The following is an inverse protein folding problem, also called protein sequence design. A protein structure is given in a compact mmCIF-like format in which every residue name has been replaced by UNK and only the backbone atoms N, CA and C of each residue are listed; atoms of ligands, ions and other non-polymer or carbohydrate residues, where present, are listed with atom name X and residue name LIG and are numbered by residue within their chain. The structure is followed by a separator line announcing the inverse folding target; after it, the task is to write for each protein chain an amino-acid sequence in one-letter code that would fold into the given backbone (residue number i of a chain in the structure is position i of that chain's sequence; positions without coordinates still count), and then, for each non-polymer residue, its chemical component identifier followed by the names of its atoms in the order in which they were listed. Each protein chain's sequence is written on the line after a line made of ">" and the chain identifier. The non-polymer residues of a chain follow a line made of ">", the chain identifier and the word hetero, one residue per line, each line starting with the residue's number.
data_IF_834761122603
#
_entry.id   IF_834761122603
#
_cell.length_a   1.000
_cell.length_b   1.000
_cell.length_c   1.000
_cell.angle_alpha   90.00
_cell.angle_beta   90.00
_cell.angle_gamma   90.00
#
_symmetry.space_group_name_H-M   'P 1'
#
loop_
_entity.id
_entity.type
_entity.pdbx_description
1 polymer ?
#
# COMPACT_ATOMS: atom_id res chain seq x y z
N UNK A 1 -31.38 9.76 19.04
CA UNK A 1 -32.49 9.18 19.63
C UNK A 1 -33.71 10.01 19.18
N UNK A 2 -33.78 11.58 18.65
CA UNK A 2 -34.45 12.23 18.61
C UNK A 2 -34.92 11.84 16.94
N UNK A 3 -34.74 10.89 16.32
CA UNK A 3 -35.09 10.99 14.39
C UNK A 3 -35.60 9.81 14.83
N UNK A 4 -36.70 9.71 14.11
CA UNK A 4 -37.53 8.61 13.68
C UNK A 4 -37.17 7.61 13.07
N UNK A 5 -37.23 6.55 12.89
CA UNK A 5 -36.93 5.25 12.41
C UNK A 5 -36.95 5.21 11.09
N UNK A 6 -38.27 5.39 10.35
CA UNK A 6 -38.08 5.97 9.20
C UNK A 6 -37.73 7.02 8.65
N UNK A 7 -37.82 8.31 9.01
CA UNK A 7 -37.18 9.23 8.82
C UNK A 7 -35.02 8.43 8.11
N UNK A 8 -34.70 8.01 8.85
CA UNK A 8 -33.03 7.25 8.95
C UNK A 8 -32.87 6.75 7.85
N UNK A 9 -34.14 5.70 7.77
CA UNK A 9 -34.70 4.70 6.60
C UNK A 9 -34.25 5.60 5.38
N UNK A 10 -35.49 6.44 5.62
CA UNK A 10 -35.42 7.65 3.42
C UNK A 10 -34.27 8.16 3.55
N UNK A 11 -33.03 8.28 4.68
CA UNK A 11 -32.22 8.94 4.33
C UNK A 11 -31.15 8.43 3.89
N UNK A 12 -30.82 7.11 4.47
CA UNK A 12 -30.13 6.31 3.76
C UNK A 12 -30.34 5.55 2.31
N UNK A 13 -31.79 5.59 1.89
CA UNK A 13 -31.88 4.91 1.34
C UNK A 13 -32.22 6.15 -0.27
N UNK A 14 -32.13 7.50 0.62
CA UNK A 14 -31.58 8.34 -0.48
C UNK A 14 -30.24 7.99 -1.25
N UNK A 15 -29.03 8.35 -0.36
CA UNK A 15 -27.70 8.04 -0.35
C UNK A 15 -27.67 7.10 -1.21
N UNK A 16 -28.38 5.66 -0.52
CA UNK A 16 -28.07 4.40 -1.70
C UNK A 16 -28.21 4.94 -3.25
N UNK A 17 -29.78 5.05 -3.89
CA UNK A 17 -30.40 5.50 -4.89
C UNK A 17 -29.04 6.61 -5.95
N UNK A 18 -28.68 7.32 -4.92
CA UNK A 18 -27.90 8.74 -5.62
C UNK A 18 -26.50 7.35 -6.07
N UNK A 19 -26.50 6.83 -4.99
CA UNK A 19 -25.34 5.75 -4.96
C UNK A 19 -23.90 6.40 -4.88
N UNK A 20 -24.26 6.99 -3.57
CA UNK A 20 -23.26 7.77 -2.46
C UNK A 20 -23.33 7.34 -1.30
N UNK A 21 -21.36 6.87 -0.76
CA UNK A 21 -21.14 5.71 0.31
C UNK A 21 -21.35 6.86 1.56
N UNK A 22 -21.12 8.32 1.40
CA UNK A 22 -21.18 8.93 2.60
C UNK A 22 -22.01 10.35 1.80
N UNK A 23 -22.79 10.98 2.33
CA UNK A 23 -23.77 11.71 1.70
C UNK A 23 -24.40 12.91 2.94
N UNK A 24 -24.75 14.22 2.57
CA UNK A 24 -25.11 14.86 3.34
C UNK A 24 -26.86 14.84 2.65
N UNK A 25 -27.74 14.79 3.56
CA UNK A 25 -28.91 15.13 3.42
C UNK A 25 -29.78 15.63 4.09
N UNK A 26 -30.57 17.01 3.29
CA UNK A 26 -30.99 18.20 3.57
C UNK A 26 -32.56 17.64 3.41
N UNK A 27 -33.04 17.86 4.87
CA UNK A 27 -34.67 17.68 4.62
C UNK A 27 -35.42 18.68 5.68
N UNK A 28 -36.68 18.84 4.84
CA UNK A 28 -37.51 19.70 5.75
C UNK A 28 -38.35 18.86 6.55
N UNK A 29 -38.58 19.14 7.54
CA UNK A 29 -39.27 18.59 8.42
C UNK A 29 -40.00 19.83 9.83
N UNK A 30 -41.37 19.47 10.44
CA UNK A 30 -41.97 20.19 11.29
C UNK A 30 -41.32 19.60 12.44
N UNK A 31 -41.29 18.27 12.59
CA UNK A 31 -40.58 17.56 13.94
C UNK A 31 -40.12 15.98 13.05
N UNK A 32 -38.46 15.91 13.64
CA UNK A 32 -37.74 15.08 13.05
C UNK A 32 -38.09 13.85 13.85
N UNK A 33 -38.69 14.10 14.90
CA UNK A 33 -39.25 12.39 15.86
C UNK A 33 -40.34 11.72 15.34
N UNK A 34 -41.12 12.43 14.19
CA UNK A 34 -42.20 11.95 13.45
C UNK A 34 -41.76 11.44 11.58
N UNK A 35 -42.83 10.46 11.32
CA UNK A 35 -42.88 10.09 9.66
C UNK A 35 -42.92 11.43 8.84
N UNK A 36 -41.95 11.77 7.83
CA UNK A 36 -42.22 12.97 6.93
C UNK A 36 -43.43 13.09 6.31
N UNK A 37 -43.87 11.47 6.04
CA UNK A 37 -45.22 12.12 5.01
C UNK A 37 -46.74 11.94 6.10
N UNK A 38 -46.65 12.11 7.04
CA UNK A 38 -47.89 12.42 8.00
C UNK A 38 -47.68 13.88 8.30
N UNK A 39 -46.65 14.90 8.15
CA UNK A 39 -46.46 16.34 8.65
C UNK A 39 -46.26 17.26 7.04
N UNK A 40 -45.86 16.23 6.19
CA UNK A 40 -45.61 17.36 4.35
C UNK A 40 -44.18 17.30 4.66
N UNK A 41 -43.30 16.56 5.31
CA UNK A 41 -41.77 16.77 5.00
C UNK A 41 -41.47 16.27 3.83
N UNK A 42 -40.17 16.64 3.54
CA UNK A 42 -39.14 15.85 2.31
C UNK A 42 -37.97 16.23 2.60
N UNK A 43 -37.46 15.17 1.89
CA UNK A 43 -36.10 15.17 1.02
C UNK A 43 -35.59 16.58 0.44
N UNK A 44 -34.60 17.63 0.86
CA UNK A 44 -34.92 18.75 -0.77
C UNK A 44 -33.10 18.36 -1.51
N UNK A 45 -31.70 18.21 -0.89
CA UNK A 45 -30.95 17.91 -1.19
C UNK A 45 -30.29 16.34 -1.21
N UNK A 46 -29.11 15.99 -1.54
CA UNK A 46 -28.06 14.82 -1.58
C UNK A 46 -27.27 14.90 -1.71
N UNK A 47 -26.20 15.99 -0.74
CA UNK A 47 -25.04 16.27 -1.21
C UNK A 47 -23.76 15.30 -1.02
N UNK A 48 -23.25 15.41 -2.21
CA UNK A 48 -21.69 14.31 -2.45
C UNK A 48 -20.70 14.44 -1.47
N UNK A 49 -20.54 15.88 -1.05
CA UNK A 49 -19.39 16.16 0.29
C UNK A 49 -20.43 17.24 1.05
N UNK A 50 -20.78 16.49 2.22
CA UNK A 50 -21.39 17.09 3.34
C UNK A 50 -20.09 18.22 3.79
N UNK A 51 -21.01 19.63 4.56
CA UNK A 51 -20.14 20.34 5.04
C UNK A 51 -20.26 19.51 7.30
N UNK A 52 -19.06 19.33 7.55
CA UNK A 52 -19.42 18.67 9.10
C UNK A 52 -19.44 19.61 10.05
N UNK A 53 -19.18 20.68 9.60
CA UNK A 53 -18.93 21.96 10.78
C UNK A 53 -20.26 21.93 11.34
N UNK A 54 -21.83 22.58 10.93
CA UNK A 54 -22.77 22.54 11.62
C UNK A 54 -22.90 21.50 12.75
N UNK A 55 -22.38 20.18 12.20
CA UNK A 55 -22.80 18.78 13.40
C UNK A 55 -21.52 19.37 14.44
N UNK A 56 -20.76 19.08 14.24
CA UNK A 56 -19.18 19.23 14.85
C UNK A 56 -19.42 21.04 15.89
N UNK A 57 -19.91 22.09 14.95
CA UNK A 57 -20.19 23.19 16.36
C UNK A 57 -21.86 23.50 15.97
N UNK A 58 -22.59 23.37 16.23
CA UNK A 58 -23.92 23.52 16.20
C UNK A 58 -23.89 25.13 17.05
N UNK A 59 -24.88 25.89 16.59
CA UNK A 59 -25.69 26.77 16.97
C UNK A 59 -25.99 26.60 18.14
N UNK A 60 -27.24 25.69 18.19
CA UNK A 60 -27.93 25.04 19.34
C UNK A 60 -27.73 23.61 19.38
N UNK A 61 -27.36 23.29 20.67
CA UNK A 61 -27.25 21.84 20.99
C UNK A 61 -26.13 21.20 20.58
N UNK A 62 -26.15 19.97 21.65
CA UNK A 62 -24.95 19.60 21.56
C UNK A 62 -24.20 18.95 20.15
N UNK A 63 -22.40 18.85 20.09
CA UNK A 63 -21.68 18.40 18.99
C UNK A 63 -22.16 17.50 18.50
N UNK A 64 -21.47 16.31 17.39
CA UNK A 64 -22.19 15.17 16.71
C UNK A 64 -20.97 15.11 15.94
N UNK A 65 -20.18 14.17 16.89
CA UNK A 65 -18.88 13.32 16.28
C UNK A 65 -19.29 12.70 14.79
N UNK A 66 -19.63 13.64 13.94
CA UNK A 66 -20.08 12.93 12.41
C UNK A 66 -18.59 12.42 12.29
N UNK A 67 -17.52 13.07 12.29
CA UNK A 67 -16.18 12.76 11.50
C UNK A 67 -16.01 11.12 12.13
N UNK A 68 -16.06 11.05 13.27
CA UNK A 68 -15.85 9.52 13.38
C UNK A 68 -16.34 8.85 12.82
N UNK A 69 -17.50 8.81 13.00
CA UNK A 69 -18.66 7.44 12.44
C UNK A 69 -18.31 7.60 10.73
N UNK A 70 -17.90 8.80 9.93
CA UNK A 70 -17.29 8.47 8.72
C UNK A 70 -15.94 7.90 8.80
N UNK A 71 -15.01 8.27 9.72
CA UNK A 71 -13.89 7.46 9.40
C UNK A 71 -13.48 5.90 9.89
N UNK A 72 -14.59 5.34 10.93
CA UNK A 72 -15.27 4.69 11.28
C UNK A 72 -15.78 3.26 10.38
N UNK A 73 -16.85 3.87 9.55
CA UNK A 73 -17.37 3.59 8.29
C UNK A 73 -16.33 3.44 6.81
N UNK A 74 -15.50 4.15 7.30
CA UNK A 74 -14.13 3.79 5.96
C UNK A 74 -13.14 3.20 6.26
N UNK A 75 -13.06 2.92 7.26
CA UNK A 75 -11.91 2.15 8.46
C UNK A 75 -12.17 1.37 9.35
N UNK A 76 -13.26 0.02 8.92
CA UNK A 76 -13.39 -0.56 10.34
C UNK A 76 -12.49 -1.22 11.00
N UNK A 77 -12.52 -1.03 11.98
CA UNK A 77 -11.70 -1.92 12.92
C UNK A 77 -12.28 -3.02 13.36
N UNK A 78 -11.63 -3.98 12.67
CA UNK A 78 -12.39 -5.76 12.27
C UNK A 78 -11.40 -5.94 13.51
N UNK A 79 -11.56 -6.26 14.86
CA UNK A 79 -11.21 -7.22 15.84
C UNK A 79 -10.16 -8.55 15.32
N UNK A 80 -10.02 -8.72 14.18
CA UNK A 80 -9.41 -10.18 13.64
C UNK A 80 -8.60 -9.14 12.70
N UNK A 81 -8.13 -8.40 12.29
CA UNK A 81 -7.45 -7.74 11.40
C UNK A 81 -6.03 -6.89 11.92
N UNK A 82 -4.75 -7.83 12.52
CA UNK A 82 -3.74 -7.18 12.80
C UNK A 82 -3.08 -6.48 12.50
N UNK A 83 -3.84 -5.81 10.95
CA UNK A 83 -3.07 -4.51 10.34
C UNK A 83 -3.46 -3.60 10.26
N UNK A 84 -2.37 -2.49 10.44
CA UNK A 84 -3.14 -1.00 10.50
C UNK A 84 -4.26 -0.48 9.54
N UNK A 85 -5.01 -0.04 10.43
CA UNK A 85 -6.34 -0.12 9.48
C UNK A 85 -6.29 0.80 8.66
N UNK A 86 -7.05 0.62 7.06
CA UNK A 86 -7.13 1.50 5.98
C UNK A 86 -5.84 1.19 4.93
N UNK A 87 -4.90 0.18 5.43
CA UNK A 87 -3.85 -0.15 4.71
C UNK A 87 -3.79 -1.51 3.74
N UNK A 88 -3.53 -1.78 2.95
CA UNK A 88 -3.76 -2.61 2.04
C UNK A 88 -2.33 -3.75 1.84
N UNK A 89 -1.83 -4.43 1.81
CA UNK A 89 -0.58 -5.36 1.85
C UNK A 89 0.45 -4.65 0.66
N UNK A 90 1.36 -4.12 0.51
CA UNK A 90 2.29 -3.14 -0.51
C UNK A 90 3.87 -3.99 -0.69
N UNK A 91 3.92 -4.49 -1.80
CA UNK A 91 5.09 -4.97 -1.93
C UNK A 91 5.39 -3.82 -2.87
N UNK A 92 7.12 -2.82 -2.59
CA UNK A 92 7.45 -1.87 -3.58
C UNK A 92 8.76 -2.81 -3.74
N UNK A 93 9.33 -2.40 -5.15
CA UNK A 93 9.79 -3.42 -5.72
C UNK A 93 11.40 -2.24 -6.28
N UNK A 94 12.33 -2.00 -6.20
CA UNK A 94 13.29 -0.90 -6.95
C UNK A 94 14.42 -1.77 -7.26
N UNK A 95 15.18 -1.18 -8.56
CA UNK A 95 16.28 -1.50 -9.23
C UNK A 95 16.02 -1.25 -10.60
N UNK A 96 17.02 -2.00 -11.27
CA UNK A 96 16.98 -1.86 -12.62
C UNK A 96 16.76 -3.21 -13.71
N UNK A 97 17.60 -3.96 -12.70
CA UNK A 97 17.69 -5.82 -13.23
C UNK A 97 16.31 -6.41 -12.71
N UNK A 98 15.79 -6.91 -13.47
CA UNK A 98 14.75 -8.12 -13.32
C UNK A 98 13.28 -8.01 -12.18
N UNK A 99 13.45 -6.26 -11.68
CA UNK A 99 12.14 -5.95 -11.68
C UNK A 99 10.81 -5.96 -11.42
N UNK A 100 10.93 -5.89 -12.94
CA UNK A 100 9.25 -6.38 -13.90
C UNK A 100 8.78 -7.73 -13.36
N UNK A 101 10.05 -8.68 -13.55
CA UNK A 101 9.82 -10.13 -13.54
C UNK A 101 9.77 -10.41 -11.64
N UNK A 102 10.52 -9.67 -10.77
CA UNK A 102 10.27 -10.02 -9.55
C UNK A 102 8.73 -9.26 -9.27
N UNK A 103 7.82 -8.37 -9.76
CA UNK A 103 6.88 -7.53 -9.46
C UNK A 103 5.61 -8.55 -10.53
N UNK A 104 5.79 -9.32 -11.16
CA UNK A 104 5.06 -9.75 -11.73
C UNK A 104 4.76 -11.04 -10.75
N UNK A 105 5.91 -11.72 -10.96
CA UNK A 105 5.61 -13.12 -9.84
C UNK A 105 5.38 -13.10 -8.43
N UNK A 106 5.72 -11.89 -7.42
CA UNK A 106 4.79 -11.46 -6.57
C UNK A 106 3.66 -10.88 -6.48
N UNK A 107 3.12 -10.69 -7.47
CA UNK A 107 1.98 -9.93 -7.55
C UNK A 107 1.42 -11.36 -7.92
N UNK A 108 1.77 -12.39 -8.65
CA UNK A 108 1.11 -13.50 -9.08
C UNK A 108 0.82 -14.46 -7.78
N UNK A 109 1.76 -14.16 -6.83
CA UNK A 109 1.62 -15.61 -5.52
C UNK A 109 0.58 -14.80 -4.60
N UNK A 110 0.72 -12.97 -4.60
CA UNK A 110 -0.50 -12.41 -3.85
C UNK A 110 -1.98 -12.96 -4.35
N UNK A 111 -1.67 -13.04 -5.56
CA UNK A 111 -3.37 -13.48 -6.38
C UNK A 111 -3.46 -14.91 -6.12
N UNK A 112 -2.83 -15.78 -5.86
CA UNK A 112 -2.64 -16.84 -5.65
C UNK A 112 -3.51 -17.11 -4.30
N UNK A 113 -2.83 -16.07 -3.14
CA UNK A 113 -3.58 -15.76 -1.76
C UNK A 113 -4.69 -15.66 -1.69
N UNK A 114 -4.87 -15.73 -2.60
CA UNK A 114 -6.59 -15.23 -2.71
C UNK A 114 -7.14 -13.43 -2.56
N UNK A 115 -5.97 -12.44 -2.56
CA UNK A 115 -6.18 -10.97 -2.39
C UNK A 115 -6.60 -10.62 -4.24
N UNK A 116 -7.39 -9.86 -4.48
CA UNK A 116 -7.47 -8.77 -5.69
C UNK A 116 -6.04 -8.20 -5.74
N UNK A 117 -5.16 -8.30 -6.44
CA UNK A 117 -4.09 -7.67 -6.60
C UNK A 117 -3.90 -6.79 -7.88
N UNK A 118 -3.51 -5.31 -7.79
CA UNK A 118 -3.13 -4.40 -8.15
C UNK A 118 -1.14 -4.50 -8.78
N UNK A 119 -0.81 -4.46 -10.07
CA UNK A 119 0.67 -4.41 -10.45
C UNK A 119 1.02 -3.04 -10.94
N UNK A 120 1.20 -2.40 -10.67
CA UNK A 120 2.16 -1.48 -11.72
C UNK A 120 3.59 -1.59 -12.14
N UNK A 121 4.17 -1.73 -13.12
CA UNK A 121 5.83 -2.27 -13.64
C UNK A 121 5.55 -2.04 -15.14
N UNK A 122 7.43 -1.81 -15.40
CA UNK A 122 7.69 -1.42 -16.53
C UNK A 122 6.68 -2.22 -17.85
N UNK A 123 6.36 -3.38 -17.55
CA UNK A 123 5.38 -4.54 -18.64
C UNK A 123 4.28 -3.81 -18.50
N UNK A 124 3.90 -2.92 -18.12
CA UNK A 124 2.47 -2.73 -17.55
C UNK A 124 1.83 -2.31 -16.66
N UNK A 125 -0.03 -1.95 -16.62
CA UNK A 125 -0.79 -2.02 -15.43
C UNK A 125 -1.71 -3.33 -15.15
N UNK A 126 -1.97 -3.76 -13.96
CA UNK A 126 -2.33 -5.58 -13.90
C UNK A 126 -3.80 -5.22 -13.18
N UNK A 127 -4.34 -5.51 -13.29
CA UNK A 127 -5.46 -6.47 -12.03
C UNK A 127 -5.61 -7.71 -12.25
N UNK A 128 -5.32 -7.82 -11.22
CA UNK A 128 -5.36 -9.58 -10.86
C UNK A 128 -4.36 -10.51 -12.22
N UNK A 129 -5.38 -11.00 -13.16
CA UNK A 129 -4.03 -11.32 -14.60
C UNK A 129 -4.69 -10.52 -15.41
N UNK A 130 -5.42 -9.82 -15.46
CA UNK A 130 -5.90 -8.71 -16.68
C UNK A 130 -5.13 -7.79 -16.81
N UNK A 131 -4.04 -7.75 -17.94
CA UNK A 131 -3.58 -6.17 -18.52
C UNK A 131 -4.42 -5.45 -18.71
N UNK A 132 -4.42 -3.79 -18.07
CA UNK A 132 -5.11 -3.21 -18.27
C UNK A 132 -4.58 -2.15 -19.40
N UNK A 133 -3.02 -2.33 -19.17
CA UNK A 133 -2.57 -1.16 -19.54
C UNK A 133 -1.17 -1.55 -20.25
N UNK A 134 -0.95 -1.96 -21.30
CA UNK A 134 0.21 -2.05 -22.05
C UNK A 134 1.24 -1.54 -22.31
N UNK A 135 1.68 -0.48 -21.45
CA UNK A 135 2.72 0.67 -21.53
C UNK A 135 3.54 0.16 -19.88
N UNK A 136 4.78 1.19 -20.69
CA UNK A 136 5.11 1.51 -19.08
C UNK A 136 4.69 2.29 -18.44
N UNK A 137 4.65 1.42 -17.09
CA UNK A 137 3.99 2.03 -15.83
C UNK A 137 4.45 1.85 -14.50
N UNK A 138 5.62 1.93 -14.60
CA UNK A 138 6.61 1.87 -13.55
C UNK A 138 7.07 3.39 -12.88
N UNK A 139 5.51 3.95 -12.89
CA UNK A 139 6.10 5.57 -12.64
C UNK A 139 4.44 5.78 -11.72
N UNK A 140 4.93 7.01 -11.09
CA UNK A 140 3.89 7.60 -9.87
C UNK A 140 2.72 7.93 -10.40
N UNK A 141 2.20 7.93 -11.62
CA UNK A 141 0.52 8.14 -12.13
C UNK A 141 -0.32 6.72 -12.37
N UNK A 142 0.69 5.67 -12.62
CA UNK A 142 -0.15 4.82 -13.13
C UNK A 142 0.17 4.30 -11.41
N UNK A 143 0.74 4.38 -10.51
CA UNK A 143 0.68 3.63 -8.98
C UNK A 143 -0.03 4.43 -8.47
N UNK A 144 -0.59 5.76 -8.83
CA UNK A 144 -1.51 5.90 -7.74
C UNK A 144 -2.79 6.14 -8.62
N UNK A 145 -2.95 5.40 -9.81
CA UNK A 145 -4.35 5.35 -10.01
C UNK A 145 -4.56 3.82 -9.95
N UNK A 146 -3.63 2.85 -9.44
CA UNK A 146 -4.01 1.71 -8.74
C UNK A 146 -4.21 1.67 -7.52
N UNK A 147 -3.55 2.65 -6.64
CA UNK A 147 -3.57 2.63 -4.96
C UNK A 147 -5.56 3.32 -5.46
N UNK A 148 -5.67 4.33 -6.04
CA UNK A 148 -7.16 4.41 -5.99
C UNK A 148 -8.35 3.71 -6.33
N UNK A 149 -8.04 3.11 -7.16
CA UNK A 149 -8.66 1.34 -6.88
C UNK A 149 -9.04 0.67 -5.81
N UNK A 150 -10.57 0.90 -5.09
CA UNK A 150 -11.16 -0.27 -4.00
C UNK A 150 -11.30 -1.44 -4.21
N UNK A 151 -11.55 -2.08 -5.21
CA UNK A 151 -10.97 -3.75 -5.82
C UNK A 151 -9.97 -3.99 -5.45
N UNK A 152 -9.00 -3.13 -5.51
CA UNK A 152 -7.03 -3.79 -5.29
C UNK A 152 -7.51 -3.98 -3.82
N UNK A 153 -6.87 -5.15 -2.94
CA UNK A 153 -6.65 -5.67 -1.81
C UNK A 153 -5.31 -5.82 -1.62
N UNK A 154 -4.57 -6.31 -2.55
CA UNK A 154 -3.02 -5.83 -2.32
C UNK A 154 -2.06 -5.21 -3.62
N UNK A 155 -1.10 -4.51 -3.41
CA UNK A 155 -0.37 -3.94 -4.43
C UNK A 155 0.73 -4.15 -4.95
N UNK A 156 1.36 -4.79 -5.79
CA UNK A 156 2.95 -4.42 -6.06
C UNK A 156 3.46 -3.36 -6.87
N UNK A 157 4.44 -2.33 -6.51
CA UNK A 157 4.45 -1.31 -7.79
C UNK A 157 5.96 -1.34 -7.44
N UNK A 158 6.63 -1.51 -9.07
CA UNK A 158 8.03 -1.55 -9.47
C UNK A 158 8.33 0.37 -9.42
N UNK A 159 9.27 0.47 -8.96
CA UNK A 159 10.16 1.81 -9.15
C UNK A 159 11.59 1.78 -9.35
N UNK A 160 12.05 3.16 -10.55
CA UNK A 160 13.51 3.03 -10.51
C UNK A 160 13.95 4.04 -9.60
N UNK A 161 15.35 4.51 -9.88
CA UNK A 161 15.40 5.78 -9.07
C UNK A 161 15.39 7.35 -10.17
N UNK A 162 14.77 7.29 -11.15
CA UNK A 162 14.77 8.44 -11.77
C UNK A 162 13.20 8.33 -11.50
N UNK A 163 12.11 7.52 -11.44
CA UNK A 163 11.16 7.78 -11.13
C UNK A 163 10.83 8.40 -9.58
N UNK A 164 11.49 7.71 -8.60
CA UNK A 164 11.86 8.00 -7.31
C UNK A 164 12.43 9.08 -7.11
N UNK A 165 13.39 9.95 -8.25
CA UNK A 165 13.67 11.12 -7.98
C UNK A 165 13.24 12.30 -8.21
N UNK A 166 12.42 12.16 -9.67
CA UNK A 166 11.46 12.92 -10.19
C UNK A 166 9.66 12.70 -9.10
N UNK A 167 9.44 12.06 -8.79
CA UNK A 167 7.74 12.01 -7.92
C UNK A 167 7.82 11.47 -6.94
N UNK A 168 9.22 11.00 -6.39
CA UNK A 168 8.78 9.76 -5.44
C UNK A 168 7.97 9.00 -5.67
N UNK A 169 7.80 7.93 -4.39
CA UNK A 169 7.54 6.95 -4.55
C UNK A 169 5.52 7.31 -4.65
N UNK A 170 4.85 6.67 -4.87
CA UNK A 170 3.32 6.32 -4.71
C UNK A 170 2.64 6.42 -3.48
N UNK A 171 3.38 5.95 -2.61
CA UNK A 171 3.07 5.23 -1.07
C UNK A 171 3.66 5.92 -0.43
N UNK A 172 3.43 5.89 1.19
CA UNK A 172 3.93 6.28 2.44
C UNK A 172 4.94 5.39 2.97
N UNK A 173 4.65 4.31 2.88
CA UNK A 173 4.62 2.73 3.54
C UNK A 173 4.43 1.42 3.20
N UNK A 174 5.43 0.99 2.99
CA UNK A 174 4.62 -0.47 2.33
C UNK A 174 5.00 -1.49 3.37
N UNK A 175 4.69 -2.96 3.45
CA UNK A 175 5.02 -4.32 4.26
C UNK A 175 6.14 -4.72 3.62
N UNK A 176 6.63 -4.74 2.22
CA UNK A 176 7.80 -5.22 1.81
C UNK A 176 8.52 -4.21 0.51
N UNK A 177 10.03 -3.67 0.89
CA UNK A 177 11.01 -3.20 0.38
C UNK A 177 11.91 -4.00 -0.40
N UNK A 178 11.84 -4.02 -1.81
CA UNK A 178 12.69 -4.85 -2.51
C UNK A 178 13.64 -3.67 -3.18
N UNK A 179 14.72 -4.40 -2.70
CA UNK A 179 15.88 -3.68 -3.32
C UNK A 179 17.14 -4.38 -4.55
N UNK A 180 16.86 -4.57 -5.93
CA UNK A 180 17.49 -5.52 -6.50
C UNK A 180 19.12 -5.20 -7.16
N UNK A 181 19.42 -3.93 -7.42
CA UNK A 181 20.49 -3.44 -7.75
C UNK A 181 20.33 -1.66 -7.39
N UNK A 182 22.02 -1.05 -7.76
CA UNK A 182 21.89 0.24 -7.61
C UNK A 182 22.63 0.78 -8.78
N UNK A 183 22.41 0.18 -9.87
CA UNK A 183 22.95 0.44 -11.57
C UNK A 183 22.09 1.78 -12.53
N UNK A 184 22.83 2.30 -13.49
CA UNK A 184 22.21 3.54 -13.94
C UNK A 184 22.58 4.81 -13.58
N UNK A 185 23.20 4.70 -12.34
CA UNK A 185 24.28 6.02 -12.11
C UNK A 185 24.15 7.29 -13.28
N UNK A 186 24.65 6.40 -14.47
CA UNK A 186 25.38 7.31 -15.02
C UNK A 186 24.11 8.01 -16.43
N UNK A 187 22.71 7.53 -16.08
CA UNK A 187 21.52 8.28 -16.69
C UNK A 187 20.79 9.06 -15.47
N UNK A 188 21.53 9.61 -14.70
CA UNK A 188 20.75 10.18 -13.98
C UNK A 188 21.30 11.57 -13.79
N UNK A 189 22.43 11.81 -14.77
CA UNK A 189 22.88 13.81 -14.30
C UNK A 189 21.88 14.69 -14.58
N UNK A 190 20.69 14.67 -15.06
CA UNK A 190 19.50 15.61 -14.79
C UNK A 190 19.08 15.84 -14.03
N UNK A 191 19.94 14.79 -12.20
CA UNK A 191 19.20 15.00 -11.42
C UNK A 191 20.45 15.39 -10.39
N UNK A 192 21.03 15.63 -10.76
CA UNK A 192 22.97 16.18 -10.62
C UNK A 192 23.39 15.10 -9.60
N UNK A 193 22.65 13.51 -10.17
CA UNK A 193 23.26 12.23 -9.72
C UNK A 193 24.41 11.78 -10.13
N UNK A 194 25.84 11.59 -10.47
CA UNK A 194 26.81 11.52 -10.74
C UNK A 194 27.69 10.26 -10.08
N UNK A 195 27.45 10.14 -8.42
CA UNK A 195 28.01 9.09 -7.82
C UNK A 195 27.48 8.28 -7.37
N UNK A 196 27.80 6.77 -7.04
CA UNK A 196 27.38 5.39 -6.47
C UNK A 196 26.89 5.89 -5.03
N UNK A 197 27.57 6.86 -4.28
CA UNK A 197 27.16 7.28 -3.01
C UNK A 197 25.92 7.98 -3.28
N UNK A 198 25.42 8.66 -3.63
CA UNK A 198 24.49 9.44 -4.56
C UNK A 198 23.44 8.84 -4.81
N UNK A 199 23.14 7.54 -5.46
CA UNK A 199 22.46 6.63 -6.07
C UNK A 199 21.91 5.84 -4.56
N UNK A 200 23.23 5.93 -3.91
CA UNK A 200 22.73 4.48 -1.78
C UNK A 200 21.72 5.68 -1.92
N UNK A 201 21.61 6.54 -1.79
CA UNK A 201 20.74 8.07 -1.01
C UNK A 201 19.46 8.14 -1.56
N UNK A 202 19.02 7.54 -2.61
CA UNK A 202 17.86 7.61 -3.80
C UNK A 202 17.27 6.03 -3.47
N UNK A 203 18.14 5.04 -3.42
CA UNK A 203 17.61 3.52 -3.60
C UNK A 203 17.24 3.50 -1.87
N UNK A 204 17.89 3.96 -1.37
CA UNK A 204 17.41 4.32 0.34
C UNK A 204 15.89 4.46 1.01
N UNK A 205 15.50 5.03 -0.34
CA UNK A 205 14.25 5.93 0.38
C UNK A 205 13.36 4.88 -0.10
N UNK A 206 13.61 3.34 -0.60
CA UNK A 206 12.66 2.31 -0.78
C UNK A 206 13.04 1.62 0.56
N UNK A 207 13.81 1.81 1.66
CA UNK A 207 13.96 0.69 2.35
C UNK A 207 13.43 1.67 3.75
N UNK A 208 13.60 2.91 3.27
CA UNK A 208 13.00 3.93 4.63
C UNK A 208 11.16 4.01 4.95
N UNK A 209 10.83 3.49 4.00
CA UNK A 209 8.79 3.51 4.02
C UNK A 209 8.72 2.01 4.41
N UNK A 210 9.59 1.20 4.29
CA UNK A 210 8.92 -0.11 4.81
C UNK A 210 8.73 0.43 6.75
N UNK A 211 7.70 -0.79 6.61
CA UNK A 211 6.83 -0.86 8.31
C UNK A 211 7.74 -1.58 9.08
N UNK A 212 7.66 -0.77 10.65
CA UNK A 212 8.20 -1.68 11.49
C UNK A 212 8.15 -3.41 11.33
N UNK A 213 6.91 -3.61 10.41
CA UNK A 213 6.11 -4.85 11.22
C UNK A 213 6.63 -5.45 9.87
N UNK A 214 7.54 -4.92 8.98
CA UNK A 214 7.20 -5.44 7.35
C UNK A 214 8.79 -5.73 7.28
N UNK A 215 9.40 -6.26 6.19
CA UNK A 215 10.82 -6.43 5.70
C UNK A 215 11.53 -5.80 4.25
N UNK A 216 12.60 -5.49 4.68
CA UNK A 216 13.47 -5.07 3.54
C UNK A 216 13.90 -6.39 2.76
N UNK A 217 14.03 -6.78 1.69
CA UNK A 217 14.54 -8.20 1.04
C UNK A 217 15.79 -7.45 -0.16
N UNK A 218 17.09 -7.91 0.46
CA UNK A 218 17.96 -6.73 -0.19
C UNK A 218 19.39 -8.05 -0.70
N UNK A 219 19.21 -7.48 -2.11
CA UNK A 219 20.38 -8.13 -2.60
C UNK A 219 22.17 -8.50 -2.38
N UNK A 220 21.98 -9.46 -1.36
CA UNK A 220 23.44 -9.68 -1.06
C UNK A 220 24.50 -10.01 -1.44
N UNK A 221 24.48 -10.09 -3.08
CA UNK A 221 25.56 -10.43 -3.99
C UNK A 221 25.93 -8.50 -4.29
N UNK A 222 25.84 -7.35 -4.04
CA UNK A 222 25.72 -6.26 -4.79
C UNK A 222 25.95 -5.09 -3.19
N UNK A 223 27.30 -5.02 -2.64
CA UNK A 223 27.68 -5.22 -1.29
C UNK A 223 26.89 -3.47 -0.83
N UNK A 224 26.64 -2.37 -1.85
CA UNK A 224 26.07 -1.61 -1.50
C UNK A 224 24.66 -1.57 -1.41
N UNK A 225 23.80 -2.45 -1.64
CA UNK A 225 22.56 -2.80 -1.14
C UNK A 225 22.37 -3.12 -0.52
N UNK A 226 23.54 -4.27 0.30
CA UNK A 226 23.58 -5.32 1.63
C UNK A 226 23.72 -4.12 2.54
N UNK A 227 24.36 -3.33 2.17
CA UNK A 227 24.66 -2.17 3.15
C UNK A 227 23.08 -0.99 3.55
N UNK A 228 22.18 -1.05 2.71
CA UNK A 228 21.29 -0.55 3.50
C UNK A 228 20.50 -1.45 4.38
N UNK A 229 20.41 -2.82 4.85
CA UNK A 229 19.93 -3.36 6.25
C UNK A 229 19.86 -2.40 7.20
N UNK A 230 20.92 -2.13 7.93
CA UNK A 230 20.87 -1.26 9.46
C UNK A 230 19.55 0.04 9.19
N UNK A 231 19.38 -0.09 8.10
CA UNK A 231 18.33 1.46 7.76
C UNK A 231 17.45 1.38 7.60
N UNK A 232 16.28 -0.11 7.45
CA UNK A 232 15.33 -0.48 7.81
C UNK A 232 15.14 -0.12 9.06
N UNK A 233 13.27 0.10 9.34
CA UNK A 233 12.51 -0.36 10.76
C UNK A 233 12.14 -1.92 11.26
N UNK A 234 12.01 -2.54 9.80
CA UNK A 234 11.78 -3.63 10.04
C UNK A 234 12.53 -5.04 9.88
N UNK A 235 12.45 -6.23 9.64
CA UNK A 235 13.02 -6.56 9.45
C UNK A 235 13.51 -7.18 8.01
N UNK A 236 14.86 -7.76 7.90
CA UNK A 236 16.25 -7.56 7.03
C UNK A 236 16.09 -9.22 6.56
N UNK A 237 15.82 -9.71 5.30
CA UNK A 237 15.84 -10.49 4.26
C UNK A 237 17.32 -10.40 3.33
N UNK A 238 18.33 -11.08 3.78
CA UNK A 238 19.43 -10.94 1.90
C UNK A 238 18.92 -12.23 1.36
N UNK A 239 19.00 -11.99 -0.01
CA UNK A 239 19.16 -12.68 -0.80
C UNK A 239 20.34 -12.76 -1.55
N UNK A 240 20.47 -13.81 -2.15
CA UNK A 240 21.73 -14.34 -3.19
C UNK A 240 21.82 -15.60 -3.66
N UNK A 241 22.20 -15.74 -5.11
CA UNK A 241 22.56 -17.17 -5.44
C UNK A 241 23.71 -17.85 -4.85
N UNK A 242 24.18 -17.45 -4.20
CA UNK A 242 25.80 -18.28 -3.35
C UNK A 242 24.91 -17.51 -2.22
N UNK A 243 24.97 -18.43 -1.43
CA UNK A 243 24.72 -18.56 0.61
C UNK A 243 25.88 -18.79 1.11
N UNK A 244 26.65 -18.55 0.58
CA UNK A 244 28.38 -18.56 1.38
C UNK A 244 28.84 -17.31 1.21
N UNK A 245 28.50 -16.15 1.06
CA UNK A 245 28.73 -15.11 0.85
C UNK A 245 29.11 -14.39 2.37
N UNK A 246 29.92 -13.76 3.06
CA UNK A 246 30.24 -13.48 4.06
C UNK A 246 28.83 -12.34 4.69
N UNK A 247 28.57 -11.80 3.78
CA UNK A 247 27.59 -11.04 4.38
C UNK A 247 26.49 -11.73 4.81
N UNK A 248 25.91 -12.36 4.21
CA UNK A 248 24.38 -13.55 4.29
C UNK A 248 25.32 -14.27 5.78
N UNK A 249 26.17 -15.02 6.21
CA UNK A 249 26.92 -15.86 7.24
C UNK A 249 26.54 -15.04 8.41
N UNK A 250 27.52 -13.70 8.33
CA UNK A 250 26.86 -12.42 9.79
C UNK A 250 25.66 -12.27 9.48
N UNK A 251 24.86 -11.62 8.51
CA UNK A 251 23.68 -11.63 9.27
C UNK A 251 22.88 -12.44 9.56
N UNK A 252 22.93 -14.18 9.41
CA UNK A 252 22.25 -15.32 10.15
C UNK A 252 22.92 -15.73 11.36
N UNK A 253 23.78 -14.83 11.42
CA UNK A 253 24.69 -15.30 13.25
C UNK A 253 23.94 -14.38 14.24
N UNK A 254 23.35 -13.00 13.41
CA UNK A 254 22.72 -12.19 14.10
C UNK A 254 21.42 -12.75 14.49
N UNK A 255 20.82 -12.08 15.90
CA UNK A 255 18.94 -12.82 16.42
C UNK A 255 17.77 -12.53 15.16
N UNK A 256 17.65 -14.29 15.09
CA UNK A 256 16.49 -13.96 13.64
C UNK A 256 16.85 -14.02 11.72
N UNK A 257 18.38 -13.64 11.82
CA UNK A 257 18.84 -12.92 10.60
C UNK A 257 18.11 -14.10 9.61
N UNK A 258 17.36 -13.39 8.18
CA UNK A 258 16.79 -14.30 7.53
C UNK A 258 17.76 -14.41 6.37
N UNK A 259 18.07 -15.47 5.71
CA UNK A 259 18.23 -15.01 4.07
C UNK A 259 17.81 -16.60 3.22
N UNK A 260 17.47 -15.87 1.81
CA UNK A 260 17.27 -16.66 0.84
C UNK A 260 18.29 -16.95 -0.01
N UNK A 261 18.61 -18.37 -0.42
CA UNK A 261 20.07 -18.62 -1.47
C UNK A 261 19.68 -20.14 -1.85
N UNK A 262 20.50 -20.08 -3.02
CA UNK A 262 20.79 -21.58 -3.65
C UNK A 262 21.59 -22.48 -3.02
N UNK A 263 20.76 -23.27 -2.63
CA UNK A 263 22.04 -24.63 -2.29
C UNK A 263 21.89 -25.87 -2.89
N UNK A 264 22.73 -26.80 -3.50
CA UNK A 264 22.68 -27.82 -4.62
C UNK A 264 21.42 -27.99 -4.97
N UNK A 265 21.33 -26.39 -6.13
CA UNK A 265 20.65 -26.64 -7.10
C UNK A 265 18.90 -25.89 -6.20
N UNK A 266 18.82 -25.71 -4.75
CA UNK A 266 17.43 -25.74 -4.41
C UNK A 266 17.04 -24.30 -3.99
N UNK A 267 16.33 -24.05 -4.09
CA UNK A 267 15.89 -22.74 -2.85
C UNK A 267 15.66 -22.96 -1.61
N UNK A 268 16.52 -22.42 -0.61
CA UNK A 268 16.44 -22.39 0.64
C UNK A 268 16.35 -21.22 1.35
N UNK A 269 15.44 -20.89 2.09
CA UNK A 269 15.04 -19.91 3.08
C UNK A 269 15.68 -20.04 4.56
N UNK A 270 16.83 -19.73 4.74
CA UNK A 270 17.65 -19.95 6.56
C UNK A 270 16.83 -18.87 7.42
N UNK A 271 16.83 -19.09 8.65
CA UNK A 271 16.56 -18.39 9.59
C UNK A 271 17.53 -18.69 10.53
N UNK A 272 18.64 -17.94 10.73
CA UNK A 272 19.64 -18.33 11.82
C UNK A 272 20.76 -19.44 11.59
N UNK A 273 20.63 -20.58 12.32
CA UNK A 273 20.88 -21.47 11.96
C UNK A 273 19.98 -22.81 10.93
N UNK A 274 19.14 -22.35 11.10
CA UNK A 274 17.87 -23.19 10.43
C UNK A 274 17.58 -23.04 8.96
N UNK A 275 17.50 -24.19 8.15
CA UNK A 275 17.16 -23.90 6.87
C UNK A 275 16.12 -25.10 6.33
N UNK A 276 15.11 -24.28 5.44
CA UNK A 276 13.96 -24.68 4.84
C UNK A 276 14.05 -24.27 3.27
N UNK A 277 13.96 -25.64 2.55
CA UNK A 277 13.72 -26.29 1.42
C UNK A 277 12.99 -25.67 0.73
N UNK A 278 12.43 -24.49 0.12
CA UNK A 278 11.12 -23.67 -0.65
C UNK A 278 10.83 -24.29 -1.85
N UNK A 279 11.78 -25.02 -2.58
CA UNK A 279 11.63 -25.36 -4.43
C UNK A 279 12.95 -25.84 -4.63
N UNK A 280 12.68 -26.28 -6.25
CA UNK A 280 13.70 -26.62 -6.92
C UNK A 280 13.96 -25.47 -8.38
#
# INVERSE_FOLDING_TARGET
>A
DDVHPEVAYIAQLAAKVVGLDIAGIDMVARDISKPLHTQGGAIVEVNAGPGLLMHLKPAVGAPRPVGQAIAEHLFPSDADDEGPAGRIPLVGVAGTRNTATISRVVAWLLHLSGHHTGLACRDGLFLDRRLVEATDCAHWEAAHRLLMNKMVQAAVIESDARTILRDGLAYDRCQVGVVTDMDGVETLAEFDVHEQDQMTKVMRTQVDVVLAEGAAVLNAAIPQVADLAPLSDGDVVLYAQDGTLPVIAEHRAKDNGRAVFVKNGRVVLATGSAEHVLGT
#
